data_IF_364722861758
#
_entry.id   IF_364722861758
#
_cell.length_a   1.000
_cell.length_b   1.000
_cell.length_c   1.000
_cell.angle_alpha   90.00
_cell.angle_beta   90.00
_cell.angle_gamma   90.00
#
_symmetry.space_group_name_H-M   'P 1'
#
loop_
_entity.id
_entity.type
_entity.pdbx_description
1 polymer ?
#
# COMPACT_ATOMS: atom_id res chain seq x y z
N UNK A 1 -12.79 -22.17 15.88
CA UNK A 1 -14.09 -22.42 17.34
C UNK A 1 -13.72 -21.48 18.54
N UNK A 2 -14.38 -20.76 18.70
CA UNK A 2 -13.92 -20.31 20.41
C UNK A 2 -13.98 -21.41 21.29
N UNK A 3 -12.99 -21.91 22.28
CA UNK A 3 -12.75 -22.54 23.37
C UNK A 3 -12.39 -21.49 24.61
N UNK A 4 -13.03 -21.62 25.42
CA UNK A 4 -12.68 -20.73 26.60
C UNK A 4 -12.35 -20.97 27.56
N UNK A 5 -12.21 -22.82 27.72
CA UNK A 5 -10.92 -23.36 28.43
C UNK A 5 -9.05 -23.06 28.09
N UNK A 6 -8.91 -22.49 26.84
CA UNK A 6 -8.16 -22.29 25.88
C UNK A 6 -7.56 -20.86 26.14
N UNK A 7 -8.30 -19.74 26.73
CA UNK A 7 -7.75 -18.63 26.79
C UNK A 7 -6.85 -18.11 27.00
N UNK A 8 -6.09 -17.46 25.84
CA UNK A 8 -4.94 -17.16 26.71
C UNK A 8 -3.66 -18.13 26.94
N UNK A 9 -4.01 -19.19 26.08
CA UNK A 9 -3.24 -20.55 26.46
C UNK A 9 -2.26 -20.26 26.00
N UNK A 10 -0.47 -20.59 26.53
CA UNK A 10 0.41 -20.51 25.50
C UNK A 10 0.84 -21.50 24.28
N UNK A 11 1.58 -21.08 23.45
CA UNK A 11 2.04 -21.63 22.32
C UNK A 11 2.31 -23.07 22.88
N UNK A 12 1.77 -23.92 21.87
CA UNK A 12 1.55 -25.45 21.65
C UNK A 12 1.79 -26.08 20.03
N UNK A 13 1.87 -27.80 19.93
CA UNK A 13 2.31 -27.92 19.10
C UNK A 13 0.89 -27.73 18.13
N UNK A 14 -0.36 -28.20 18.60
CA UNK A 14 -1.26 -27.74 17.83
C UNK A 14 -1.70 -26.52 17.53
N UNK A 15 -1.05 -25.41 18.17
CA UNK A 15 -1.50 -24.11 18.02
C UNK A 15 0.04 -23.34 18.21
N UNK A 16 0.70 -22.92 17.26
CA UNK A 16 2.31 -22.24 17.34
C UNK A 16 1.98 -21.15 18.00
N UNK A 17 1.54 -20.35 17.92
CA UNK A 17 1.01 -18.96 18.37
C UNK A 17 0.13 -18.64 19.76
N UNK A 18 -0.07 -20.17 20.07
CA UNK A 18 -1.00 -20.36 21.16
C UNK A 18 -2.31 -19.65 20.59
N UNK A 19 -3.38 -18.79 21.64
CA UNK A 19 -4.67 -18.74 21.92
C UNK A 19 -5.12 -17.28 21.79
N UNK A 20 -5.86 -16.77 21.89
CA UNK A 20 -6.35 -15.32 21.95
C UNK A 20 -7.32 -15.27 23.47
N UNK A 21 -7.83 -13.72 23.47
CA UNK A 21 -8.85 -13.73 24.68
C UNK A 21 -10.22 -15.08 24.87
N UNK A 22 -10.45 -15.30 23.21
CA UNK A 22 -11.47 -16.08 23.38
C UNK A 22 -11.35 -17.52 23.21
N UNK A 23 -9.84 -17.78 23.05
CA UNK A 23 -9.33 -19.21 23.29
C UNK A 23 -9.32 -19.66 21.59
N UNK A 24 -9.24 -18.46 20.63
CA UNK A 24 -9.21 -19.33 18.98
C UNK A 24 -7.66 -19.01 18.86
N UNK A 25 -7.45 -20.00 18.04
CA UNK A 25 -6.33 -20.55 17.37
C UNK A 25 -5.42 -18.73 16.86
N UNK A 26 -4.21 -18.02 17.62
CA UNK A 26 -3.92 -16.77 16.73
C UNK A 26 -3.47 -17.46 15.40
N UNK A 27 -2.28 -17.97 15.31
CA UNK A 27 -2.01 -18.62 13.59
C UNK A 27 -3.02 -18.73 12.68
N UNK A 28 -4.05 -19.24 12.72
CA UNK A 28 -5.66 -19.31 12.01
C UNK A 28 -6.15 -17.88 11.73
N UNK A 29 -6.15 -17.09 12.72
CA UNK A 29 -6.80 -16.07 12.96
C UNK A 29 -5.61 -14.82 12.04
N UNK A 30 -4.11 -14.79 12.41
CA UNK A 30 -3.54 -14.30 11.76
C UNK A 30 -3.44 -14.96 10.08
N UNK A 31 -3.77 -16.03 9.58
CA UNK A 31 -3.02 -16.33 8.62
C UNK A 31 -4.86 -15.88 7.52
N UNK A 32 -5.60 -15.99 7.82
CA UNK A 32 -7.06 -15.53 7.60
C UNK A 32 -7.25 -13.78 7.78
N UNK A 33 -6.95 -13.20 8.76
CA UNK A 33 -6.72 -12.00 8.23
C UNK A 33 -5.43 -11.16 7.43
N UNK A 34 -4.90 -12.12 7.04
CA UNK A 34 -3.66 -11.93 6.14
C UNK A 34 -4.44 -11.22 5.03
N UNK A 35 -5.65 -12.34 4.30
CA UNK A 35 -6.54 -12.03 3.41
C UNK A 35 -6.90 -10.71 3.44
N UNK A 36 -7.49 -10.39 4.08
CA UNK A 36 -8.73 -9.10 4.65
C UNK A 36 -7.44 -7.90 4.45
N UNK A 37 -6.40 -7.63 5.28
CA UNK A 37 -4.93 -6.60 5.23
C UNK A 37 -4.48 -6.70 4.16
N UNK A 38 -3.79 -7.78 3.75
CA UNK A 38 -2.39 -7.37 2.82
C UNK A 38 -4.07 -7.79 1.14
N UNK A 39 -4.69 -8.18 1.39
CA UNK A 39 -5.43 -8.69 0.07
C UNK A 39 -6.10 -6.77 -0.36
N UNK A 40 -6.68 -6.00 0.77
CA UNK A 40 -7.41 -4.84 0.61
C UNK A 40 -6.44 -4.03 0.13
N UNK A 41 -4.82 -3.97 1.33
CA UNK A 41 -3.54 -3.12 0.73
C UNK A 41 -3.39 -3.24 -0.88
N UNK A 42 -3.49 -4.46 -1.47
CA UNK A 42 -3.08 -4.62 -2.66
C UNK A 42 -4.24 -4.20 -3.41
N UNK A 43 -5.31 -4.04 -3.38
CA UNK A 43 -6.45 -3.46 -4.04
C UNK A 43 -6.00 -2.29 -4.43
N UNK A 44 -6.29 -1.71 -2.77
CA UNK A 44 -6.10 0.14 -3.07
C UNK A 44 -5.11 0.53 -3.38
N UNK A 45 -4.03 -0.46 -3.42
CA UNK A 45 -2.01 0.10 -4.20
C UNK A 45 -2.39 -0.18 -5.50
N UNK A 46 -2.71 -1.04 -6.57
CA UNK A 46 -3.49 -1.19 -7.81
C UNK A 46 -4.52 -0.20 -7.75
N UNK A 47 -5.55 -0.29 -7.33
CA UNK A 47 -6.16 1.07 -7.87
C UNK A 47 -5.39 2.54 -7.82
N UNK A 48 -4.57 2.85 -6.41
CA UNK A 48 -4.11 3.96 -6.57
C UNK A 48 -2.60 3.93 -7.47
N UNK A 49 -1.88 3.16 -8.22
CA UNK A 49 -1.23 3.41 -8.94
C UNK A 49 -1.68 3.31 -10.28
N UNK A 50 -3.12 3.15 -10.77
CA UNK A 50 -3.92 3.00 -11.90
C UNK A 50 -4.36 4.63 -11.93
N UNK A 51 -4.43 5.06 -10.77
CA UNK A 51 -5.15 6.68 -11.07
C UNK A 51 -4.28 7.78 -11.04
N UNK A 52 -2.96 7.06 -10.11
CA UNK A 52 -1.72 7.95 -9.81
C UNK A 52 -1.44 8.07 -10.80
N UNK A 53 -0.75 6.83 -12.16
CA UNK A 53 -0.35 7.07 -13.17
C UNK A 53 -1.80 7.73 -14.25
N UNK A 54 -2.51 7.69 -14.50
CA UNK A 54 -3.86 8.59 -15.26
C UNK A 54 -3.23 9.85 -14.91
N UNK A 55 -3.37 10.38 -13.57
CA UNK A 55 -3.84 11.98 -13.02
C UNK A 55 -1.86 12.43 -13.30
N UNK A 56 -0.96 11.47 -13.44
CA UNK A 56 0.30 12.05 -13.27
C UNK A 56 0.52 12.05 -14.62
N UNK A 57 0.08 11.64 -15.76
CA UNK A 57 -0.10 11.48 -16.83
C UNK A 57 -0.90 13.05 -17.43
N UNK A 58 -1.50 13.47 -16.60
CA UNK A 58 -2.21 14.67 -16.89
C UNK A 58 -1.76 15.86 -15.96
N UNK A 59 -0.79 16.31 -15.59
CA UNK A 59 0.00 16.98 -14.62
C UNK A 59 -0.96 18.64 -14.48
N UNK A 60 -1.32 18.96 -15.31
CA UNK A 60 -2.04 20.43 -16.11
C UNK A 60 -3.42 20.10 -14.94
N UNK A 61 -4.70 19.22 -15.14
CA UNK A 61 -5.45 18.72 -14.73
C UNK A 61 -5.47 18.23 -12.95
N UNK A 62 -4.00 18.22 -12.84
CA UNK A 62 -4.45 17.03 -11.21
C UNK A 62 -3.36 17.76 -10.38
N UNK A 63 -2.49 18.82 -10.59
CA UNK A 63 -1.45 19.48 -9.83
C UNK A 63 -2.43 19.94 -8.26
N UNK A 64 -3.79 21.00 -8.56
CA UNK A 64 -4.29 21.08 -7.22
C UNK A 64 -4.93 19.92 -6.43
N UNK A 65 -5.80 18.72 -7.12
CA UNK A 65 -6.19 17.85 -6.66
C UNK A 65 -4.94 16.20 -5.56
N UNK A 66 -3.96 17.04 -6.56
CA UNK A 66 -2.76 15.70 -5.81
C UNK A 66 -2.21 16.54 -4.50
N UNK A 67 -2.37 17.85 -4.57
CA UNK A 67 -1.56 19.07 -3.22
C UNK A 67 -2.72 18.79 -1.98
N UNK A 68 -3.91 18.19 -2.66
CA UNK A 68 -5.06 18.48 -1.20
C UNK A 68 -4.72 17.42 -0.92
N UNK A 69 -5.06 16.69 -1.93
CA UNK A 69 -4.79 14.82 -1.62
C UNK A 69 -3.75 14.65 -0.58
N UNK A 70 -2.40 14.86 -0.70
CA UNK A 70 -1.42 14.96 -0.23
C UNK A 70 -1.56 15.35 1.13
N UNK A 71 -2.18 16.38 1.65
CA UNK A 71 -2.61 17.33 2.94
C UNK A 71 -3.43 16.27 4.13
N UNK A 72 -4.34 15.75 3.42
CA UNK A 72 -5.37 15.12 3.95
C UNK A 72 -4.50 13.55 4.66
N UNK A 73 -4.24 13.24 5.61
CA UNK A 73 -3.62 12.37 6.72
C UNK A 73 -4.86 10.79 6.54
N UNK A 74 -4.80 9.60 5.98
CA UNK A 74 -5.61 8.58 5.62
C UNK A 74 -6.26 8.34 6.95
N UNK A 75 -6.10 8.48 8.12
CA UNK A 75 -5.93 8.14 9.10
C UNK A 75 -7.77 9.36 9.66
N UNK A 76 -7.47 10.71 8.97
CA UNK A 76 -8.69 11.38 9.07
C UNK A 76 -9.61 11.62 7.90
N UNK A 77 -9.35 11.05 6.82
CA UNK A 77 -10.32 10.29 5.63
C UNK A 77 -11.34 9.40 6.18
N UNK A 78 -9.93 8.28 7.19
CA UNK A 78 -10.78 7.26 7.79
C UNK A 78 -12.06 7.53 8.74
N UNK A 79 -11.81 8.10 9.70
CA UNK A 79 -12.77 8.90 10.95
C UNK A 79 -13.61 9.49 9.90
N UNK A 80 -13.76 10.43 8.59
CA UNK A 80 -14.86 11.11 8.16
C UNK A 80 -15.60 9.95 7.79
N UNK A 81 -15.47 8.87 6.88
CA UNK A 81 -15.47 7.79 6.18
C UNK A 81 -16.67 6.96 7.28
N UNK A 82 -15.78 6.45 8.32
CA UNK A 82 -16.44 6.03 9.27
C UNK A 82 -17.78 6.97 9.68
N UNK A 83 -17.87 8.22 10.12
CA UNK A 83 -18.47 8.98 10.24
C UNK A 83 -19.99 9.12 9.76
N UNK A 84 -19.50 8.64 8.26
CA UNK A 84 -20.91 8.77 7.38
C UNK A 84 -21.10 7.39 7.14
N UNK A 85 -20.52 6.40 6.73
CA UNK A 85 -20.83 4.91 6.63
C UNK A 85 -21.17 4.22 7.69
N UNK A 86 -20.04 4.42 8.58
CA UNK A 86 -19.85 3.24 9.62
C UNK A 86 -18.90 2.62 9.45
N UNK A 87 -18.49 2.44 10.54
CA UNK A 87 -17.05 1.21 11.19
C UNK A 87 -17.29 0.33 9.64
N UNK A 88 -16.26 0.10 9.11
CA UNK A 88 -16.46 -1.40 7.83
C UNK A 88 -14.77 -1.69 7.36
N UNK A 89 -14.48 -2.81 6.49
CA UNK A 89 -13.64 -2.67 5.71
C UNK A 89 -13.54 -2.10 4.40
N UNK A 90 -14.95 -2.23 3.96
CA UNK A 90 -14.47 -0.68 2.90
C UNK A 90 -14.63 0.77 2.92
N UNK A 91 -15.14 1.19 4.36
CA UNK A 91 -14.95 2.41 4.47
C UNK A 91 -13.41 2.41 4.64
N UNK A 92 -12.84 2.07 5.24
CA UNK A 92 -11.44 2.12 5.45
C UNK A 92 -10.54 1.91 3.75
N UNK A 93 -11.09 0.94 3.13
CA UNK A 93 -10.51 0.75 1.89
C UNK A 93 -10.82 2.15 1.16
N UNK A 94 -11.52 2.56 1.03
CA UNK A 94 -12.24 3.91 0.26
C UNK A 94 -10.97 5.08 0.91
N UNK A 95 -11.13 5.18 2.10
CA UNK A 95 -10.35 6.40 2.92
C UNK A 95 -8.85 6.42 2.65
N UNK A 96 -8.72 5.21 2.56
CA UNK A 96 -6.81 4.84 2.18
C UNK A 96 -7.56 5.09 0.93
N UNK A 97 -7.78 4.34 -0.04
CA UNK A 97 -7.34 4.92 -1.41
C UNK A 97 -7.73 6.02 -1.42
N UNK A 98 -8.25 7.54 -1.02
CA UNK A 98 -8.63 8.63 -1.36
C UNK A 98 -7.18 9.87 -1.35
N UNK A 99 -6.45 8.94 -0.56
CA UNK A 99 -5.27 9.61 -0.09
C UNK A 99 -3.64 9.12 -1.32
N UNK A 100 -3.87 7.50 -1.19
CA UNK A 100 -3.10 6.80 -1.59
C UNK A 100 -2.54 7.13 -2.87
N UNK A 101 -3.61 7.72 -4.22
CA UNK A 101 -2.97 7.61 -5.15
C UNK A 101 -2.28 9.23 -5.23
N UNK A 102 -2.64 9.98 -4.33
CA UNK A 102 -1.49 11.69 -4.67
C UNK A 102 0.06 11.14 -4.94
N UNK A 103 0.57 10.75 -4.12
CA UNK A 103 1.89 10.59 -4.27
C UNK A 103 2.57 9.83 -5.39
N UNK A 104 1.43 8.57 -6.00
CA UNK A 104 2.19 8.18 -7.19
C UNK A 104 2.49 8.95 -8.22
N UNK A 105 0.81 9.96 -8.37
CA UNK A 105 0.70 10.90 -9.65
C UNK A 105 1.90 11.71 -9.35
N UNK A 106 2.28 12.59 -8.33
CA UNK A 106 3.03 13.78 -8.19
C UNK A 106 4.36 12.91 -8.73
N UNK A 107 4.76 11.35 -8.78
CA UNK A 107 6.32 11.13 -9.43
C UNK A 107 5.78 10.96 -10.64
N UNK A 108 4.65 10.34 -10.99
CA UNK A 108 4.64 10.24 -12.53
C UNK A 108 4.55 11.03 -13.01
N UNK A 109 4.14 12.58 -12.65
CA UNK A 109 3.87 13.59 -13.53
C UNK A 109 5.53 14.52 -13.41
N UNK A 110 6.36 14.03 -12.24
CA UNK A 110 8.06 14.40 -12.26
C UNK A 110 8.38 13.86 -13.60
N UNK A 111 8.34 12.23 -13.12
CA UNK A 111 9.11 11.71 -14.38
C UNK A 111 8.80 11.79 -16.02
N UNK A 112 7.42 11.88 -16.01
CA UNK A 112 7.18 12.50 -17.56
C UNK A 112 7.42 13.84 -17.81
N UNK A 113 7.77 14.82 -16.86
CA UNK A 113 8.59 16.52 -17.69
C UNK A 113 10.01 15.61 -17.78
N UNK A 114 10.64 15.31 -16.85
CA UNK A 114 11.95 14.86 -16.78
C UNK A 114 12.13 13.63 -18.28
N UNK A 115 11.36 12.94 -18.92
CA UNK A 115 11.36 11.92 -19.96
C UNK A 115 11.04 12.81 -21.15
N UNK A 116 9.80 14.05 -20.68
CA UNK A 116 10.43 15.06 -21.97
C UNK A 116 10.97 15.62 -22.43
N UNK A 117 11.66 16.25 -21.08
CA UNK A 117 13.29 17.45 -20.95
C UNK A 117 14.74 16.55 -22.03
N UNK A 118 14.63 15.03 -22.11
CA UNK A 118 15.16 14.02 -22.27
C UNK A 118 16.01 14.23 -23.61
N UNK A 119 16.88 14.60 -24.52
CA UNK A 119 17.53 14.63 -25.37
C UNK A 119 16.94 13.85 -26.47
N UNK A 120 16.57 12.61 -26.31
CA UNK A 120 16.19 11.28 -27.41
C UNK A 120 14.78 11.66 -27.90
N UNK A 121 14.13 12.35 -26.74
CA UNK A 121 12.48 12.94 -26.99
C UNK A 121 12.58 13.99 -27.23
N UNK A 122 13.73 14.70 -27.31
CA UNK A 122 13.93 16.37 -28.07
C UNK A 122 14.19 15.92 -29.90
N UNK A 123 15.29 15.11 -30.33
CA UNK A 123 15.33 14.66 -30.98
C UNK A 123 13.98 14.34 -31.82
N UNK A 124 13.86 12.95 -30.86
CA UNK A 124 11.95 12.39 -32.04
C UNK A 124 11.24 13.38 -32.30
N UNK A 125 10.86 14.40 -31.55
CA UNK A 125 10.64 15.93 -31.89
C UNK A 125 10.49 16.30 -33.32
N UNK A 126 11.45 16.44 -33.74
CA UNK A 126 12.53 17.22 -34.33
C UNK A 126 12.32 16.73 -35.62
N UNK A 127 11.81 15.38 -35.44
CA UNK A 127 11.96 13.76 -36.47
C UNK A 127 10.37 13.99 -36.90
N UNK A 128 9.61 14.70 -36.57
CA UNK A 128 8.28 14.68 -36.73
C UNK A 128 7.23 13.87 -36.07
N UNK A 129 7.81 13.05 -34.68
CA UNK A 129 7.00 12.16 -34.02
C UNK A 129 6.04 12.68 -33.52
N UNK A 130 4.82 12.38 -33.56
CA UNK A 130 3.19 12.03 -33.06
C UNK A 130 3.73 12.80 -31.40
N UNK A 131 2.78 13.57 -30.80
CA UNK A 131 2.49 13.34 -29.28
C UNK A 131 2.35 11.80 -28.80
N UNK A 132 1.26 11.33 -29.33
CA UNK A 132 0.87 9.84 -28.76
C UNK A 132 2.25 9.29 -29.21
N UNK A 133 2.79 8.84 -30.03
CA UNK A 133 4.08 8.37 -30.61
C UNK A 133 4.82 8.29 -29.51
N UNK A 134 5.31 9.28 -28.84
CA UNK A 134 6.35 9.66 -27.90
C UNK A 134 6.29 9.64 -26.77
N UNK A 135 4.58 9.71 -26.70
CA UNK A 135 4.27 9.50 -25.07
C UNK A 135 4.03 7.84 -24.87
N UNK A 136 3.88 6.59 -26.30
CA UNK A 136 3.79 5.06 -26.15
C UNK A 136 5.22 4.29 -25.85
N UNK A 137 6.23 5.70 -26.72
CA UNK A 137 7.54 4.62 -27.32
C UNK A 137 8.45 5.11 -26.69
N UNK A 138 8.34 6.35 -25.69
CA UNK A 138 9.78 6.71 -24.92
C UNK A 138 9.45 7.01 -23.54
N UNK A 139 8.26 7.90 -23.19
CA UNK A 139 7.53 8.28 -22.19
C UNK A 139 7.01 7.01 -20.98
N UNK A 140 6.24 6.44 -21.61
CA UNK A 140 5.71 5.45 -20.80
C UNK A 140 6.59 4.36 -20.62
N UNK A 141 7.16 3.28 -21.30
CA UNK A 141 8.38 2.65 -21.06
C UNK A 141 9.35 3.32 -19.89
N UNK A 142 10.05 4.41 -19.55
CA UNK A 142 10.25 4.95 -19.01
C UNK A 142 10.35 5.16 -17.75
N UNK A 143 8.97 5.15 -17.60
CA UNK A 143 7.59 5.45 -16.39
C UNK A 143 7.17 5.10 -15.58
N UNK A 144 6.65 3.71 -15.84
CA UNK A 144 6.08 2.54 -15.99
C UNK A 144 7.09 2.57 -14.66
N UNK A 145 8.27 1.30 -14.95
CA UNK A 145 8.77 0.74 -14.16
C UNK A 145 9.33 0.92 -12.82
N UNK A 146 9.36 2.13 -12.83
CA UNK A 146 9.54 3.32 -11.73
C UNK A 146 8.51 3.83 -11.13
N UNK A 147 7.18 3.94 -11.74
CA UNK A 147 6.19 4.25 -10.83
C UNK A 147 5.66 2.87 -9.97
N UNK A 148 5.76 1.87 -10.92
CA UNK A 148 5.28 0.61 -10.35
C UNK A 148 6.04 0.16 -8.58
N UNK A 149 7.80 0.34 -9.38
CA UNK A 149 8.80 0.26 -7.50
C UNK A 149 7.86 1.33 -6.76
N UNK A 150 7.78 2.17 -7.10
CA UNK A 150 7.00 3.29 -5.84
C UNK A 150 5.87 3.01 -5.83
N UNK A 151 5.02 2.03 -6.11
CA UNK A 151 3.62 1.56 -5.62
C UNK A 151 3.87 0.30 -4.97
N UNK A 152 4.85 -0.47 -5.25
CA UNK A 152 5.17 -1.85 -4.18
C UNK A 152 5.58 -1.06 -2.89
N UNK A 153 6.30 -0.11 -3.17
CA UNK A 153 7.17 0.30 -1.62
C UNK A 153 6.37 0.79 -1.19
N UNK A 154 4.84 1.40 -1.73
CA UNK A 154 4.14 2.22 -0.35
C UNK A 154 3.04 0.83 0.04
N UNK A 155 2.92 -0.42 -0.46
CA UNK A 155 1.83 -1.41 0.01
C UNK A 155 1.76 -1.67 1.21
N UNK A 156 3.13 -1.46 2.32
CA UNK A 156 3.27 -1.64 4.08
C UNK A 156 2.91 -0.62 4.44
N UNK A 157 3.03 0.27 3.95
CA UNK A 157 2.02 1.61 4.53
C UNK A 157 0.43 1.59 4.36
N UNK A 158 0.21 1.47 3.23
CA UNK A 158 -1.28 1.19 2.92
C UNK A 158 -1.77 0.25 3.90
N UNK A 159 -0.99 -0.79 4.02
CA UNK A 159 -1.35 -2.22 4.82
C UNK A 159 -1.91 -1.50 6.36
N UNK A 160 0.04 -1.19 6.80
CA UNK A 160 -0.34 -0.14 8.47
C UNK A 160 -1.46 0.95 8.09
N UNK A 161 -2.20 1.65 7.30
CA UNK A 161 -2.95 2.38 7.37
C UNK A 161 -4.20 1.64 7.77
N UNK A 162 -5.01 0.81 6.42
CA UNK A 162 -6.05 0.01 6.62
C UNK A 162 -6.15 -0.39 7.93
N UNK A 163 -4.71 -1.17 8.72
CA UNK A 163 -4.61 -2.11 9.99
C UNK A 163 -4.81 -1.15 11.20
N UNK A 164 -3.88 0.38 10.93
CA UNK A 164 -4.56 1.60 12.09
C UNK A 164 -6.23 2.05 12.02
N UNK A 165 -6.81 2.05 11.13
CA UNK A 165 -8.34 2.31 11.15
C UNK A 165 -9.06 1.10 12.02
N UNK A 166 -8.40 -0.06 11.13
CA UNK A 166 -9.17 -1.63 12.44
C UNK A 166 -8.38 -1.50 13.38
N UNK A 167 -7.58 -1.18 13.95
CA UNK A 167 -6.77 -1.07 15.36
C UNK A 167 -7.63 0.16 16.02
N UNK A 168 -8.53 1.28 15.70
CA UNK A 168 -8.87 2.41 16.38
C UNK A 168 -10.34 2.02 16.14
N UNK A 169 -10.77 0.89 15.65
CA UNK A 169 -12.53 0.48 15.57
C UNK A 169 -12.98 0.77 14.39
N UNK A 170 -12.38 1.51 13.37
CA UNK A 170 -12.88 2.28 11.87
C UNK A 170 -12.89 1.11 11.13
N UNK A 171 -12.53 0.55 10.90
CA UNK A 171 -12.20 -0.77 10.12
C UNK A 171 -13.27 -2.06 10.18
N UNK A 172 -12.34 -3.26 9.83
CA UNK A 172 -12.93 -4.57 10.17
C UNK A 172 -14.02 -4.81 11.04
N UNK A 173 -14.96 -5.54 11.22
CA UNK A 173 -15.54 -6.04 12.52
C UNK A 173 -15.74 -6.83 12.63
N UNK A 174 -15.84 -7.65 14.17
CA UNK A 174 -15.97 -9.21 14.30
C UNK A 174 -17.28 -9.34 13.38
N UNK A 175 -17.19 -10.96 13.10
CA UNK A 175 -16.01 -12.08 13.42
C UNK A 175 -14.83 -11.74 12.69
N UNK A 176 -15.04 -10.91 11.79
CA UNK A 176 -13.87 -10.96 9.80
C UNK A 176 -12.51 -10.69 10.80
N UNK A 177 -11.16 -11.37 10.36
CA UNK A 177 -10.10 -11.39 11.01
C UNK A 177 -9.67 -10.12 10.19
N UNK A 178 -8.61 -9.04 10.86
CA UNK A 178 -7.90 -8.01 10.13
C UNK A 178 -6.62 -7.64 11.09
N UNK A 179 -5.45 -7.86 10.65
CA UNK A 179 -4.41 -7.44 11.79
C UNK A 179 -4.54 -6.61 12.51
N UNK A 180 -4.97 -5.14 12.19
CA UNK A 180 -5.39 -3.91 12.92
C UNK A 180 -6.37 -4.67 14.13
N UNK A 181 -7.43 -5.28 13.82
CA UNK A 181 -8.31 -5.54 14.88
C UNK A 181 -7.69 -6.64 15.80
N UNK A 182 -7.24 -7.63 15.14
CA UNK A 182 -6.38 -8.95 15.99
C UNK A 182 -4.95 -8.25 16.86
N UNK A 183 -4.46 -6.95 16.63
CA UNK A 183 -3.45 -6.43 17.31
C UNK A 183 -4.67 -5.66 18.13
N UNK A 184 -5.70 -4.58 18.34
CA UNK A 184 -6.52 -4.19 19.18
C UNK A 184 -6.93 -5.09 20.07
N UNK A 185 -7.61 -6.53 20.29
CA UNK A 185 -7.94 -7.23 20.92
C UNK A 185 -7.13 -7.93 21.89
N UNK A 186 -5.86 -7.71 20.75
CA UNK A 186 -4.40 -8.39 21.97
C UNK A 186 -3.92 -7.45 23.29
N UNK A 187 -4.00 -6.44 22.75
CA UNK A 187 -3.74 -5.51 23.66
C UNK A 187 -3.78 -5.20 25.08
N UNK A 188 -5.49 -5.41 25.34
CA UNK A 188 -5.64 -5.42 26.98
C UNK A 188 -4.54 -6.72 27.12
N UNK A 189 -4.12 -7.26 27.08
CA UNK A 189 -3.54 -8.78 27.72
C UNK A 189 -2.54 -9.24 26.76
N UNK A 190 -1.60 -7.92 26.76
CA UNK A 190 -0.04 -7.95 26.13
C UNK A 190 0.95 -8.26 27.38
N UNK A 191 0.53 -8.05 28.54
CA UNK A 191 1.25 -8.77 29.49
C UNK A 191 1.01 -9.95 29.95
N UNK A 192 0.07 -10.85 29.24
CA UNK A 192 -0.29 -11.97 29.52
C UNK A 192 0.05 -13.07 28.80
N UNK A 193 -0.39 -12.66 27.39
CA UNK A 193 -0.13 -13.20 26.25
C UNK A 193 0.20 -12.47 24.97
N UNK A 194 1.74 -12.08 25.18
CA UNK A 194 2.41 -11.17 24.35
C UNK A 194 2.17 -11.38 22.92
N UNK A 195 2.32 -13.38 23.15
CA UNK A 195 2.00 -13.92 21.49
C UNK A 195 1.11 -13.43 20.51
N UNK A 196 0.16 -12.99 21.11
CA UNK A 196 -1.11 -12.78 20.22
C UNK A 196 -0.98 -11.07 19.98
N UNK A 197 -0.59 -10.08 20.61
CA UNK A 197 0.23 -8.79 19.74
C UNK A 197 1.27 -8.82 18.94
N UNK A 198 1.96 -9.47 19.03
CA UNK A 198 3.55 -9.80 18.61
C UNK A 198 3.07 -10.64 16.75
N UNK A 199 2.24 -11.41 17.29
CA UNK A 199 1.67 -11.92 15.85
C UNK A 199 1.41 -10.99 14.62
N UNK A 200 0.15 -10.15 14.67
CA UNK A 200 -0.45 -9.28 13.53
C UNK A 200 0.98 -8.18 13.30
N UNK A 201 1.79 -7.58 14.48
CA UNK A 201 2.62 -6.68 14.25
C UNK A 201 3.69 -7.23 13.27
N UNK A 202 4.18 -8.40 13.71
CA UNK A 202 5.42 -9.12 12.68
C UNK A 202 4.72 -9.22 11.39
N UNK A 203 3.62 -9.83 11.13
CA UNK A 203 2.96 -9.67 10.10
C UNK A 203 3.22 -8.49 9.01
N UNK A 204 3.05 -7.29 9.70
CA UNK A 204 2.60 -5.86 9.36
C UNK A 204 4.46 -5.69 8.49
N UNK A 205 5.50 -6.23 9.58
CA UNK A 205 6.84 -5.91 9.63
C UNK A 205 7.15 -6.63 8.39
N UNK A 206 7.05 -8.16 8.95
CA UNK A 206 7.56 -9.03 7.06
C UNK A 206 7.10 -8.57 6.13
N UNK A 207 5.68 -7.67 6.04
CA UNK A 207 5.18 -7.65 4.57
C UNK A 207 5.85 -6.00 3.90
N UNK A 208 6.34 -5.51 4.92
CA UNK A 208 7.42 -4.44 4.57
C UNK A 208 8.70 -5.26 4.01
N UNK A 209 9.19 -6.14 4.62
CA UNK A 209 10.48 -6.42 4.07
C UNK A 209 10.12 -7.33 2.69
N UNK A 210 8.85 -8.04 2.68
CA UNK A 210 8.27 -8.60 0.93
C UNK A 210 8.35 -7.66 0.28
N UNK A 211 8.09 -6.31 0.75
CA UNK A 211 7.46 -4.99 -0.76
C UNK A 211 8.99 -4.65 -0.88
N UNK A 212 10.08 -4.70 -0.14
CA UNK A 212 11.05 -3.99 -0.83
C UNK A 212 12.02 -4.96 -0.99
N UNK A 213 12.12 -6.23 -0.91
CA UNK A 213 12.23 -7.57 -1.90
C UNK A 213 11.96 -7.38 -3.54
N UNK A 214 10.61 -7.44 -3.04
CA UNK A 214 9.91 -7.19 -4.42
C UNK A 214 10.27 -5.72 -5.15
N UNK A 215 10.67 -4.89 -4.61
CA UNK A 215 10.86 -3.33 -5.74
C UNK A 215 12.26 -3.60 -5.78
N UNK A 216 12.71 -4.70 -5.27
CA UNK A 216 14.57 -4.12 -5.64
C UNK A 216 14.40 -5.42 -6.70
N UNK A 217 13.64 -6.36 -7.11
CA UNK A 217 13.18 -7.39 -8.17
C UNK A 217 13.20 -6.85 -9.33
N UNK A 218 12.64 -5.49 -9.25
CA UNK A 218 11.46 -4.68 -10.42
C UNK A 218 13.28 -3.86 -11.21
N UNK A 219 13.92 -4.58 -12.22
CA UNK A 219 14.72 -3.91 -12.98
C UNK A 219 14.45 -2.85 -13.23
N UNK A 220 15.24 -1.81 -13.26
CA UNK A 220 15.45 -0.31 -14.04
C UNK A 220 16.20 -0.67 -15.17
N UNK A 221 16.14 -1.01 -16.36
CA UNK A 221 16.81 -0.75 -17.53
C UNK A 221 17.54 0.71 -17.54
N UNK A 222 18.38 0.83 -16.71
CA UNK A 222 18.96 2.24 -17.08
C UNK A 222 19.65 2.24 -18.39
N UNK A 223 18.82 2.89 -19.33
CA UNK A 223 20.13 2.94 -20.47
C UNK A 223 21.06 3.66 -20.49
N UNK A 224 22.56 2.86 -20.95
CA UNK A 224 23.48 3.69 -20.83
C UNK A 224 23.89 4.58 -21.87
N UNK A 225 24.02 5.63 -21.14
CA UNK A 225 24.36 7.38 -21.63
C UNK A 225 26.22 6.39 -21.99
N UNK A 226 26.53 6.92 -23.18
CA UNK A 226 28.08 6.50 -23.56
C UNK A 226 28.03 7.81 -23.72
N UNK A 227 29.29 7.98 -22.59
CA UNK A 227 30.14 9.67 -23.02
C UNK A 227 30.48 9.39 -24.52
N UNK A 228 30.08 9.81 -25.51
CA UNK A 228 30.44 10.36 -26.79
C UNK A 228 31.81 11.43 -26.24
N UNK A 229 32.81 10.71 -26.90
CA UNK A 229 33.65 12.00 -27.51
C UNK A 229 33.85 13.19 -27.37
N UNK A 230 34.77 13.47 -26.30
CA UNK A 230 34.96 14.59 -26.53
C UNK A 230 36.58 14.61 -26.89
N UNK A 231 36.63 14.84 -28.16
CA UNK A 231 37.67 15.33 -29.11
C UNK A 231 37.83 16.35 -29.78
#
# INVERSE_FOLDING_TARGET
AVDLHLRLAGPTLDAPFGHDALGRDVLARLGHGALHTFGTATAVGAAALLTGLAAGLLPRLSTGAIEVANTLPPVIAGLLVAAALGPSTAGAAIAVAATAWAPLAAHTAALVREEHGSGHVQASRMLGASPTRILRTHVLPGVLPLVTRHAVLRLPGIALAIASLGFVGLGAQPPTPEWGLLLAEAMPYVERAPWAALAPATALALLGAFAVTTATAIRTRRTRQNPATAT
#
